data_IF_143141564257
#
_entry.id   IF_143141564257
#
_cell.length_a   1.000
_cell.length_b   1.000
_cell.length_c   1.000
_cell.angle_alpha   90.00
_cell.angle_beta   90.00
_cell.angle_gamma   90.00
#
_symmetry.space_group_name_H-M   'P 1'
#
loop_
_entity.id
_entity.type
_entity.pdbx_description
1 polymer ?
#
# COMPACT_ATOMS: atom_id res chain seq x y z
N UNK A 1 22.62 -11.63 -16.48
CA UNK A 1 21.20 -12.10 -16.21
C UNK A 1 21.18 -13.06 -17.21
N UNK A 2 19.68 -13.99 -17.28
CA UNK A 2 19.14 -14.61 -17.80
C UNK A 2 18.55 -14.08 -19.27
N UNK A 3 18.86 -14.56 -19.81
CA UNK A 3 18.35 -14.49 -21.49
C UNK A 3 17.00 -14.62 -21.63
N UNK A 4 16.25 -15.49 -20.74
CA UNK A 4 14.90 -15.33 -20.34
C UNK A 4 14.10 -14.63 -19.96
N UNK A 5 14.87 -13.22 -19.25
CA UNK A 5 14.68 -12.92 -18.33
C UNK A 5 14.04 -11.32 -19.37
N UNK A 6 12.79 -10.69 -19.45
CA UNK A 6 12.17 -9.88 -19.81
C UNK A 6 13.06 -8.14 -20.19
N UNK A 7 13.26 -7.68 -21.06
CA UNK A 7 13.73 -6.70 -21.22
C UNK A 7 13.50 -5.62 -19.93
N UNK A 8 12.49 -5.18 -20.18
CA UNK A 8 11.78 -4.48 -18.88
C UNK A 8 12.55 -4.62 -17.49
N UNK A 9 12.68 -5.90 -17.23
CA UNK A 9 12.83 -6.37 -16.23
C UNK A 9 14.45 -6.27 -15.82
N UNK A 10 14.90 -5.83 -16.90
CA UNK A 10 16.66 -6.03 -17.14
C UNK A 10 17.39 -4.86 -16.25
N UNK A 11 16.50 -3.88 -16.13
CA UNK A 11 16.74 -2.46 -15.48
C UNK A 11 15.87 -2.39 -14.27
N UNK A 12 15.28 -3.52 -13.65
CA UNK A 12 14.72 -2.86 -12.35
C UNK A 12 15.18 -3.21 -11.34
N UNK A 13 15.25 -2.25 -10.07
CA UNK A 13 16.16 -2.11 -9.08
C UNK A 13 15.04 -2.62 -8.22
N UNK A 14 16.20 -3.64 -7.09
CA UNK A 14 15.53 -4.17 -6.26
C UNK A 14 15.62 -3.06 -5.16
N UNK A 15 14.19 -3.10 -4.38
CA UNK A 15 13.70 -2.41 -3.30
C UNK A 15 14.86 -2.78 -2.17
N UNK A 16 15.67 -2.01 -1.40
CA UNK A 16 16.35 -1.88 -0.43
C UNK A 16 15.66 -1.59 0.71
N UNK A 17 15.06 -2.36 1.49
CA UNK A 17 14.56 -2.66 2.96
C UNK A 17 15.25 -2.00 3.60
N UNK A 18 15.15 -0.83 4.84
CA UNK A 18 15.73 -0.60 6.23
C UNK A 18 16.56 -1.74 7.12
N UNK A 19 17.15 -1.27 7.81
CA UNK A 19 18.35 -2.50 8.15
C UNK A 19 17.22 -3.13 9.63
N UNK A 20 17.72 -4.37 9.52
CA UNK A 20 17.08 -5.48 10.27
C UNK A 20 18.00 -5.96 10.99
N UNK A 21 18.33 -5.19 12.11
CA UNK A 21 19.90 -6.01 13.18
C UNK A 21 19.27 -7.46 13.84
N UNK A 22 19.88 -8.43 13.93
CA UNK A 22 19.49 -9.76 14.56
C UNK A 22 19.98 -9.84 15.92
N UNK A 23 20.55 -8.48 16.54
CA UNK A 23 21.31 -8.95 17.69
C UNK A 23 20.33 -8.40 18.99
N UNK A 24 19.46 -7.86 18.23
CA UNK A 24 18.44 -6.94 19.91
C UNK A 24 18.91 -6.19 20.43
N UNK A 25 19.67 -5.92 20.47
CA UNK A 25 20.47 -4.43 21.55
C UNK A 25 20.46 -3.31 21.00
N UNK A 26 19.46 -2.94 20.11
CA UNK A 26 19.03 -1.81 19.56
C UNK A 26 17.61 -1.65 20.05
N UNK A 27 17.37 -0.31 20.07
CA UNK A 27 15.53 0.16 20.01
C UNK A 27 15.19 0.58 18.80
N UNK A 28 14.47 -0.67 18.23
CA UNK A 28 14.41 -0.66 16.55
C UNK A 28 13.25 0.74 16.58
N UNK A 29 13.31 1.44 15.53
CA UNK A 29 12.28 2.63 15.16
C UNK A 29 12.37 2.84 13.65
N UNK A 30 12.66 1.56 13.12
CA UNK A 30 12.46 1.48 11.57
C UNK A 30 11.42 1.31 11.07
N UNK A 31 11.11 0.60 10.02
CA UNK A 31 10.06 -0.01 8.99
C UNK A 31 8.91 -0.05 9.84
N UNK A 32 8.48 1.19 10.78
CA UNK A 32 6.93 1.40 11.33
C UNK A 32 6.74 0.57 11.58
N UNK A 33 7.50 -0.57 12.43
CA UNK A 33 6.80 -1.74 13.16
C UNK A 33 5.79 -1.85 14.91
N UNK A 34 5.34 -2.38 14.93
CA UNK A 34 3.97 -2.07 16.43
C UNK A 34 5.42 -2.68 16.67
N UNK A 35 5.90 -2.21 18.33
CA UNK A 35 6.62 -2.87 19.36
C UNK A 35 5.40 -3.43 20.63
N UNK A 36 4.54 -3.64 20.31
CA UNK A 36 3.28 -4.38 21.10
C UNK A 36 2.74 -6.03 20.12
N UNK A 37 3.10 -6.87 21.06
CA UNK A 37 2.51 -8.08 20.49
C UNK A 37 1.18 -7.99 20.42
N UNK A 38 0.34 -9.19 19.76
CA UNK A 38 -1.07 -9.38 19.46
C UNK A 38 -1.37 -9.71 20.63
N UNK A 39 -3.06 -8.89 21.04
CA UNK A 39 -3.48 -9.07 22.25
C UNK A 39 -3.79 -10.73 22.76
N UNK A 40 -4.24 -10.80 23.58
CA UNK A 40 -4.24 -12.14 24.14
C UNK A 40 -5.36 -12.95 23.47
N UNK A 41 -6.22 -12.33 23.84
CA UNK A 41 -7.78 -13.18 22.56
C UNK A 41 -6.90 -13.49 21.36
N UNK A 42 -6.04 -12.79 20.81
CA UNK A 42 -5.45 -13.43 19.25
C UNK A 42 -4.51 -14.57 19.54
N UNK A 43 -3.77 -14.48 20.67
CA UNK A 43 -2.62 -15.34 21.03
C UNK A 43 -3.77 -16.75 21.22
N UNK A 44 -4.74 -16.69 21.81
CA UNK A 44 -5.58 -18.19 21.83
C UNK A 44 -6.48 -18.33 20.83
N UNK A 45 -6.78 -17.32 20.28
CA UNK A 45 -7.32 -17.48 18.65
C UNK A 45 -6.27 -18.54 18.15
N UNK A 46 -5.26 -18.58 17.85
CA UNK A 46 -4.45 -19.41 17.31
C UNK A 46 -3.90 -20.79 17.62
N UNK A 47 -4.77 -21.42 17.46
CA UNK A 47 -4.50 -22.80 18.29
C UNK A 47 -4.28 -24.14 17.86
N UNK A 48 -3.83 -25.60 17.83
CA UNK A 48 -3.81 -26.21 17.61
C UNK A 48 -5.34 -26.81 16.51
N UNK A 49 -6.03 -26.44 16.70
CA UNK A 49 -7.76 -26.96 15.83
C UNK A 49 -7.33 -26.33 15.10
N UNK A 50 -6.89 -25.07 14.65
CA UNK A 50 -6.94 -23.83 13.68
C UNK A 50 -5.80 -24.25 12.97
N UNK A 51 -4.36 -24.45 13.37
CA UNK A 51 -3.19 -25.18 12.55
C UNK A 51 -3.61 -26.60 11.85
N UNK A 52 -4.96 -27.46 12.62
CA UNK A 52 -4.83 -28.68 11.88
C UNK A 52 -5.68 -28.45 10.50
N UNK A 53 -5.70 -27.19 10.65
CA UNK A 53 -6.84 -27.10 9.58
C UNK A 53 -6.20 -26.27 8.21
N UNK A 54 -4.65 -26.29 8.41
CA UNK A 54 -4.01 -25.22 7.45
C UNK A 54 -3.82 -26.25 6.09
N UNK A 55 -3.62 -27.38 5.89
CA UNK A 55 -3.66 -28.46 4.60
C UNK A 55 -5.21 -28.28 3.76
N UNK A 56 -6.27 -27.35 4.66
CA UNK A 56 -7.04 -27.25 3.41
C UNK A 56 -7.25 -25.93 2.73
N UNK A 57 -7.78 -25.72 1.46
CA UNK A 57 -7.95 -24.00 1.46
C UNK A 57 -9.15 -23.45 1.59
N UNK A 58 -8.17 -21.92 2.11
CA UNK A 58 -9.25 -21.28 2.77
C UNK A 58 -11.09 -20.98 2.30
N UNK A 59 -11.60 -20.33 2.60
CA UNK A 59 -12.73 -19.15 1.89
C UNK A 59 -12.14 -18.69 1.00
N UNK A 60 -12.03 -18.63 -0.15
CA UNK A 60 -11.97 -17.87 -1.26
C UNK A 60 -12.54 -16.21 -1.60
N UNK A 61 -13.34 -16.24 -0.80
CA UNK A 61 -13.99 -14.84 -0.37
C UNK A 61 -13.55 -14.03 1.15
N UNK A 62 -12.96 -15.08 1.84
CA UNK A 62 -12.84 -14.58 3.31
C UNK A 62 -13.98 -13.89 3.54
N UNK A 63 -15.37 -14.34 3.93
CA UNK A 63 -16.60 -14.01 4.30
C UNK A 63 -16.62 -13.36 5.40
N UNK A 64 -16.14 -14.56 6.26
CA UNK A 64 -16.10 -14.24 8.20
C UNK A 64 -15.25 -12.79 8.15
N UNK A 65 -13.87 -12.79 7.77
CA UNK A 65 -12.86 -11.50 7.55
C UNK A 65 -13.96 -10.05 7.31
N UNK A 66 -14.19 -10.24 6.25
CA UNK A 66 -14.89 -9.32 5.36
C UNK A 66 -16.05 -8.45 6.40
N UNK A 67 -17.30 -9.32 6.59
CA UNK A 67 -18.51 -8.93 7.43
C UNK A 67 -17.45 -8.51 8.59
N UNK A 68 -16.51 -8.90 9.41
CA UNK A 68 -15.87 -8.46 11.08
C UNK A 68 -16.07 -7.03 10.49
N UNK A 69 -14.85 -7.14 9.65
CA UNK A 69 -14.08 -5.47 9.33
C UNK A 69 -15.18 -4.77 8.56
N UNK A 70 -16.03 -4.83 7.74
CA UNK A 70 -17.09 -3.98 7.77
C UNK A 70 -18.22 -3.81 8.40
N UNK A 71 -18.55 -4.62 9.30
CA UNK A 71 -19.15 -4.26 10.59
C UNK A 71 -18.41 -2.93 11.43
N UNK A 72 -17.08 -2.91 11.70
CA UNK A 72 -16.16 -2.25 12.16
C UNK A 72 -16.54 -0.81 11.62
N UNK A 73 -16.47 -0.83 10.34
CA UNK A 73 -16.35 0.22 10.10
C UNK A 73 -17.91 0.41 9.10
N UNK A 74 -19.25 0.62 9.71
CA UNK A 74 -20.13 0.66 9.02
C UNK A 74 -20.40 0.50 7.95
N UNK A 75 -19.75 -0.37 7.06
CA UNK A 75 -19.83 -0.79 5.46
C UNK A 75 -20.44 -1.87 5.22
N UNK A 76 -20.41 -2.42 3.70
CA UNK A 76 -21.08 -3.19 3.13
C UNK A 76 -19.89 -4.35 3.03
N UNK A 77 -19.44 -5.59 3.28
CA UNK A 77 -18.26 -6.69 3.15
C UNK A 77 -17.90 -6.05 1.36
N UNK A 78 -18.94 -5.69 0.47
CA UNK A 78 -18.21 -5.37 -0.56
C UNK A 78 -17.14 -5.04 -1.06
N UNK A 79 -17.21 -3.44 0.51
CA UNK A 79 -16.52 -2.83 -0.17
C UNK A 79 -15.14 -2.73 0.96
N UNK A 80 -14.73 -3.74 0.96
CA UNK A 80 -13.53 -4.75 1.72
C UNK A 80 -13.22 -5.48 0.89
N UNK A 81 -11.64 -5.17 0.59
CA UNK A 81 -10.65 -5.99 -0.01
C UNK A 81 -9.86 -6.87 0.81
N UNK A 82 -9.59 -7.93 0.91
CA UNK A 82 -8.22 -8.57 1.82
C UNK A 82 -7.33 -9.05 0.46
N UNK A 83 -5.97 -8.66 1.62
CA UNK A 83 -4.79 -8.79 0.81
C UNK A 83 -3.86 -9.31 1.63
N UNK A 84 -2.61 -9.94 1.20
CA UNK A 84 -1.21 -10.12 1.97
C UNK A 84 -0.77 -8.87 2.06
N UNK A 85 -1.37 -8.09 3.18
CA UNK A 85 -0.54 -6.76 3.45
C UNK A 85 -1.47 -5.52 2.03
N UNK A 86 -0.23 -4.52 2.33
CA UNK A 86 -1.03 -3.29 0.88
C UNK A 86 -0.14 -3.57 0.21
N UNK A 87 1.27 -4.09 0.19
CA UNK A 87 1.77 -4.33 -1.04
C UNK A 87 1.06 -5.05 -2.03
N UNK A 88 0.89 -5.78 -1.94
CA UNK A 88 -0.59 -6.56 -2.71
C UNK A 88 -1.79 -5.82 -3.01
N UNK A 89 -2.56 -5.46 -2.46
CA UNK A 89 -3.63 -4.26 -3.04
C UNK A 89 -2.85 -3.07 -3.79
N UNK A 90 -1.99 -2.59 -3.53
CA UNK A 90 -1.63 -1.55 -4.35
C UNK A 90 -0.83 -2.23 -5.70
N UNK A 91 0.14 -3.35 -5.94
CA UNK A 91 -0.11 -3.83 -6.84
C UNK A 91 -1.60 -4.14 -7.65
N UNK A 92 -2.22 -5.02 -7.27
CA UNK A 92 -3.33 -4.83 -7.87
C UNK A 92 -4.14 -3.86 -8.43
N UNK A 93 -4.30 -2.53 -7.68
CA UNK A 93 -4.55 -1.78 -7.72
C UNK A 93 -3.76 -0.73 -9.34
N UNK A 94 -2.80 -0.39 -9.05
CA UNK A 94 -1.74 -0.30 -10.14
C UNK A 94 -1.85 -0.81 -11.56
N UNK A 95 -2.12 -2.20 -11.70
CA UNK A 95 -2.21 -2.92 -12.52
C UNK A 95 -3.58 -2.61 -12.90
N UNK A 96 -4.50 -2.80 -11.85
CA UNK A 96 -6.01 -2.21 -12.52
C UNK A 96 -6.05 -1.06 -13.26
N UNK A 97 -5.89 -0.09 -12.34
CA UNK A 97 -5.95 1.09 -12.95
C UNK A 97 -5.33 2.31 -13.61
N UNK A 98 -4.11 1.84 -13.62
CA UNK A 98 -2.78 2.38 -14.21
C UNK A 98 -2.86 2.39 -15.73
N UNK A 99 -3.54 2.01 -16.30
CA UNK A 99 -3.45 2.05 -17.61
C UNK A 99 -2.97 3.31 -18.53
N UNK A 100 -3.74 4.58 -17.83
CA UNK A 100 -3.14 6.00 -17.94
C UNK A 100 -2.04 6.57 -17.47
N UNK A 101 -1.07 5.75 -16.77
CA UNK A 101 -0.21 6.49 -16.31
C UNK A 101 -0.36 6.38 -14.17
N UNK A 102 0.29 6.47 -13.60
CA UNK A 102 0.00 6.79 -12.19
C UNK A 102 0.75 7.90 -11.52
N UNK A 103 0.13 8.70 -10.30
CA UNK A 103 1.09 10.16 -10.24
C UNK A 103 1.36 9.88 -8.97
N UNK A 104 1.95 10.12 -8.32
CA UNK A 104 2.37 9.91 -6.84
C UNK A 104 3.14 11.27 -6.15
N UNK A 105 3.26 11.22 -4.87
CA UNK A 105 4.44 12.37 -4.29
C UNK A 105 5.85 12.01 -4.59
N UNK A 106 6.46 12.33 -4.73
CA UNK A 106 7.82 12.55 -5.21
C UNK A 106 8.90 11.94 -3.75
N UNK A 107 8.61 12.54 -3.08
CA UNK A 107 8.91 11.76 -1.35
C UNK A 107 8.44 11.23 -0.72
N UNK A 108 7.58 9.65 -0.97
CA UNK A 108 6.53 8.90 -0.25
C UNK A 108 7.06 7.32 -0.45
N UNK A 109 5.95 6.57 -0.27
CA UNK A 109 6.43 5.02 -0.18
C UNK A 109 6.86 4.67 -1.73
N UNK A 110 8.13 3.79 -1.30
CA UNK A 110 8.99 3.75 -2.26
C UNK A 110 8.70 2.78 -2.81
N UNK A 111 7.81 1.89 -2.46
CA UNK A 111 7.33 0.67 -4.06
C UNK A 111 6.32 0.86 -4.63
N UNK A 112 5.92 2.54 -5.18
CA UNK A 112 4.95 3.37 -5.92
C UNK A 112 6.17 3.03 -7.18
N UNK A 113 7.24 3.59 -7.18
CA UNK A 113 8.18 3.94 -8.38
C UNK A 113 8.39 2.49 -8.88
N UNK A 114 8.56 0.98 -7.93
CA UNK A 114 9.06 -0.06 -7.82
C UNK A 114 7.62 -0.89 -8.89
N UNK A 115 6.28 -0.68 -8.19
CA UNK A 115 5.26 -1.11 -8.97
C UNK A 115 5.04 -0.43 -10.47
N UNK A 116 5.25 1.14 -10.53
CA UNK A 116 5.15 1.41 -11.96
C UNK A 116 6.09 0.91 -12.95
N UNK A 117 7.20 0.75 -12.47
CA UNK A 117 8.55 0.51 -12.94
C UNK A 117 8.27 -1.37 -13.17
N UNK A 118 7.36 -2.12 -12.51
CA UNK A 118 7.65 -3.86 -12.80
C UNK A 118 6.42 -4.07 -13.76
N UNK A 119 5.48 -2.70 -13.49
CA UNK A 119 3.92 -2.61 -14.87
C UNK A 119 4.37 -2.33 -15.99
N UNK A 120 5.19 -1.52 -16.29
CA UNK A 120 5.86 -0.42 -17.35
C UNK A 120 4.54 0.47 -17.33
N UNK A 121 4.06 1.23 -16.32
CA UNK A 121 3.07 2.23 -16.25
C UNK A 121 4.49 3.92 -16.16
N UNK A 122 3.73 4.85 -16.93
CA UNK A 122 4.39 5.89 -16.95
C UNK A 122 4.06 6.37 -15.55
N UNK A 123 5.40 6.75 -14.58
CA UNK A 123 4.99 7.09 -13.41
C UNK A 123 5.20 8.95 -13.42
N UNK A 124 4.39 9.43 -12.79
CA UNK A 124 5.06 10.90 -12.80
C UNK A 124 4.71 11.37 -11.22
N UNK A 125 6.04 12.01 -10.78
CA UNK A 125 6.36 11.85 -9.87
C UNK A 125 6.28 13.49 -9.44
N UNK A 126 4.94 14.11 -8.58
CA UNK A 126 4.92 15.19 -7.82
C UNK A 126 5.55 15.66 -6.99
N UNK A 127 6.00 17.42 -6.94
CA UNK A 127 6.69 17.44 -6.22
C UNK A 127 6.07 18.44 -4.97
N UNK A 128 6.53 17.71 -3.83
CA UNK A 128 5.76 18.19 -2.46
C UNK A 128 6.52 19.65 -2.34
N UNK A 129 5.70 20.41 -1.73
CA UNK A 129 6.03 21.96 -1.53
C UNK A 129 7.52 21.66 -0.92
N UNK A 130 8.39 22.84 0.06
CA UNK A 130 9.29 23.05 0.29
C UNK A 130 9.26 22.54 2.19
N UNK A 131 7.71 22.62 2.53
CA UNK A 131 7.40 22.69 3.96
C UNK A 131 6.58 20.54 3.93
N UNK A 132 7.41 20.31 2.99
CA UNK A 132 6.78 18.61 2.76
C UNK A 132 4.90 18.41 2.54
N UNK A 133 4.25 19.37 2.60
CA UNK A 133 2.68 19.25 2.30
C UNK A 133 2.72 19.12 0.83
N UNK A 134 1.67 18.69 0.12
CA UNK A 134 0.53 18.17 -0.78
C UNK A 134 0.37 19.81 -1.17
N UNK A 135 0.48 20.36 -2.68
CA UNK A 135 -0.51 20.70 -3.39
C UNK A 135 -1.52 20.11 -4.45
N UNK A 136 -2.65 20.10 -3.91
CA UNK A 136 -3.80 19.45 -4.75
C UNK A 136 -4.14 20.22 -5.74
N UNK A 137 -3.92 21.68 -6.11
CA UNK A 137 -3.86 21.70 -7.50
C UNK A 137 -3.08 21.29 -8.40
N UNK A 138 -1.86 20.91 -8.23
CA UNK A 138 -0.92 19.57 -8.78
C UNK A 138 -1.75 18.98 -9.35
N UNK A 139 -2.83 17.96 -8.67
CA UNK A 139 -3.10 16.70 -9.40
C UNK A 139 -4.31 16.88 -9.85
N UNK A 140 -4.67 18.30 -10.34
CA UNK A 140 -5.73 18.66 -10.99
C UNK A 140 -5.25 18.09 -12.49
N UNK A 141 -6.77 17.42 -13.11
CA UNK A 141 -6.79 17.04 -14.30
C UNK A 141 -6.04 16.16 -15.02
N UNK A 142 -5.35 15.40 -14.23
CA UNK A 142 -4.33 14.33 -14.73
C UNK A 142 -4.27 13.41 -15.45
N UNK A 143 -5.89 12.93 -15.49
CA UNK A 143 -6.18 11.39 -16.50
C UNK A 143 -5.77 10.78 -15.73
N UNK A 144 -4.87 10.10 -14.66
CA UNK A 144 -4.11 8.99 -14.56
C UNK A 144 -4.65 8.92 -12.94
N UNK A 145 -4.04 7.34 -12.75
CA UNK A 145 -4.61 6.81 -10.81
C UNK A 145 -3.46 8.19 -10.35
N UNK A 146 -4.10 8.87 -9.13
CA UNK A 146 -3.65 9.51 -8.24
C UNK A 146 -3.45 7.97 -7.09
N UNK A 147 -2.04 8.12 -6.59
CA UNK A 147 -2.07 7.44 -5.50
C UNK A 147 -1.10 8.38 -4.24
N UNK A 148 -2.00 8.53 -3.17
CA UNK A 148 -1.29 9.34 -1.84
C UNK A 148 -0.93 8.32 -0.78
N UNK A 149 -0.05 8.35 0.12
CA UNK A 149 -0.46 7.57 1.11
C UNK A 149 -0.82 8.70 2.61
N UNK A 150 -1.71 8.83 2.78
CA UNK A 150 -1.76 9.29 4.28
C UNK A 150 -2.27 8.99 5.26
N UNK A 151 -1.14 8.82 6.63
CA UNK A 151 -0.13 9.98 6.64
C UNK A 151 0.84 9.37 5.80
N UNK A 152 1.22 10.42 5.02
CA UNK A 152 2.62 10.16 3.75
C UNK A 152 3.97 9.83 4.80
N UNK A 153 4.47 8.62 4.07
CA UNK A 153 5.78 8.54 4.64
C UNK A 153 6.95 8.47 3.40
N UNK A 154 7.84 8.91 3.85
CA UNK A 154 8.11 9.59 5.07
C UNK A 154 8.20 10.22 6.02
N UNK A 155 7.29 11.55 5.58
CA UNK A 155 7.55 12.72 6.15
C UNK A 155 5.95 12.77 7.05
N UNK A 156 5.64 11.69 7.61
CA UNK A 156 4.17 11.81 8.78
C UNK A 156 3.10 13.25 8.58
N UNK A 157 3.30 13.36 7.60
CA UNK A 157 2.09 14.16 7.55
C UNK A 157 0.97 13.81 6.55
N UNK A 158 -0.08 13.96 7.24
CA UNK A 158 -1.15 13.77 6.84
C UNK A 158 -2.49 15.10 6.30
N UNK A 159 -3.05 14.51 5.45
CA UNK A 159 -4.23 15.62 5.13
C UNK A 159 -5.38 15.26 5.63
N UNK A 160 -6.28 16.00 5.24
CA UNK A 160 -7.41 16.00 6.22
C UNK A 160 -8.46 15.82 4.65
N UNK A 161 -9.87 15.12 5.40
CA UNK A 161 -10.95 14.90 4.00
C UNK A 161 -11.31 16.17 2.90
N UNK A 162 -10.94 17.54 3.35
CA UNK A 162 -11.49 18.62 2.34
C UNK A 162 -10.37 18.43 1.27
N UNK A 163 -9.16 18.02 1.49
CA UNK A 163 -7.87 17.83 0.48
C UNK A 163 -8.36 16.63 -0.46
N UNK A 164 -8.96 15.27 0.07
CA UNK A 164 -9.18 14.48 -0.72
C UNK A 164 -10.40 14.80 -1.95
N UNK A 165 -11.39 15.61 -1.17
CA UNK A 165 -12.25 16.09 -1.25
C UNK A 165 -12.36 16.98 -2.91
N UNK A 166 -10.92 17.76 -2.80
CA UNK A 166 -10.45 18.55 -3.73
C UNK A 166 -9.78 18.46 -4.54
N UNK A 167 -9.34 17.05 -4.78
CA UNK A 167 -8.57 16.07 -5.69
C UNK A 167 -9.47 15.35 -6.38
N UNK A 168 -10.46 15.09 -5.59
CA UNK A 168 -11.88 14.01 -6.53
C UNK A 168 -12.63 15.49 -7.01
N UNK A 169 -12.83 16.44 -6.88
CA UNK A 169 -13.54 17.80 -7.87
C UNK A 169 -13.00 18.12 -8.80
N UNK A 170 -11.55 18.40 -8.71
CA UNK A 170 -10.73 18.10 -9.76
C UNK A 170 -10.23 17.12 -11.16
N UNK A 171 -10.95 15.68 -10.41
CA UNK A 171 -10.86 14.59 -11.18
C UNK A 171 -12.13 13.62 -11.47
N UNK A 172 -12.93 14.62 -12.03
CA UNK A 172 -14.34 13.74 -11.75
C UNK A 172 -14.51 13.31 -13.71
N UNK A 173 -13.43 13.15 -14.43
CA UNK A 173 -14.02 12.34 -15.58
C UNK A 173 -13.63 10.86 -15.44
#
# INVERSE_FOLDING_TARGET
MSRFLQSRLQTLQAYVPGEQPQDMTYVKLNTNESPYPPSPGVLQAVNETLASQLPRYPDPQNTALKQAIASLYDLSPQHVCVTNGSDEALYFAFFAFGEHGVAFPDITYGFYTVFASLLGLHAQEMPLKADFTLDPGAYAHLGKMIVIANPNAPTSLGEGLDFVEKILNYNQD
#
